data_IF_655606000583
#
_entry.id   IF_655606000583
#
_cell.length_a   1.000
_cell.length_b   1.000
_cell.length_c   1.000
_cell.angle_alpha   90.00
_cell.angle_beta   90.00
_cell.angle_gamma   90.00
#
_symmetry.space_group_name_H-M   'P 1'
#
loop_
_entity.id
_entity.type
_entity.pdbx_description
1 polymer ?
#
# COMPACT_ATOMS: atom_id res chain seq x y z
N UNK A 1 -24.70 -24.02 17.64
CA UNK A 1 -24.28 -23.21 16.85
C UNK A 1 -23.76 -21.90 16.50
N UNK A 2 -23.26 -21.72 17.67
CA UNK A 2 -22.62 -20.74 17.85
C UNK A 2 -21.33 -20.33 17.99
N UNK A 3 -20.33 -21.04 17.75
CA UNK A 3 -18.76 -21.05 17.64
C UNK A 3 -18.24 -20.58 16.57
N UNK A 4 -18.80 -20.28 15.50
CA UNK A 4 -18.35 -20.16 14.24
C UNK A 4 -18.09 -19.09 13.66
N UNK A 5 -18.64 -17.74 14.60
CA UNK A 5 -18.21 -16.38 13.86
C UNK A 5 -17.48 -15.58 14.58
N UNK A 6 -16.79 -16.11 15.55
CA UNK A 6 -15.87 -15.04 16.26
C UNK A 6 -14.28 -14.82 15.76
N UNK A 7 -13.96 -16.21 14.79
CA UNK A 7 -12.80 -16.19 14.34
C UNK A 7 -12.06 -15.49 13.13
N UNK A 8 -13.24 -14.42 12.31
CA UNK A 8 -13.09 -13.56 11.72
C UNK A 8 -12.26 -12.19 11.93
N UNK A 9 -12.50 -11.73 13.29
CA UNK A 9 -11.86 -10.73 13.36
C UNK A 9 -10.59 -10.19 14.35
N UNK A 10 -9.96 -11.60 14.57
CA UNK A 10 -8.44 -11.63 15.45
C UNK A 10 -7.71 -11.75 14.48
N UNK A 11 -7.46 -11.90 13.32
CA UNK A 11 -6.56 -11.79 12.59
C UNK A 11 -5.71 -10.96 11.96
N UNK A 12 -6.16 -9.72 12.28
CA UNK A 12 -6.10 -8.35 11.83
C UNK A 12 -4.92 -7.76 12.44
N UNK A 13 -4.58 -8.50 13.60
CA UNK A 13 -3.32 -7.24 14.75
C UNK A 13 -1.91 -8.15 14.89
N UNK A 14 -1.77 -8.83 14.14
CA UNK A 14 -0.34 -9.24 14.33
C UNK A 14 0.78 -8.94 13.33
N UNK A 15 1.82 -8.20 13.49
CA UNK A 15 2.96 -7.96 12.92
C UNK A 15 2.95 -6.00 12.98
N UNK A 16 3.02 -5.08 13.67
CA UNK A 16 3.44 -3.84 13.98
C UNK A 16 4.74 -3.94 13.99
N UNK A 17 5.16 -4.15 13.33
CA UNK A 17 6.39 -3.34 12.49
C UNK A 17 6.35 -2.13 12.13
N UNK A 18 7.20 -1.03 12.78
CA UNK A 18 6.69 0.09 12.32
C UNK A 18 7.02 0.30 11.07
N UNK A 19 5.72 0.50 10.39
CA UNK A 19 5.61 1.08 9.52
C UNK A 19 5.63 2.25 8.70
N UNK A 20 6.42 2.87 8.30
CA UNK A 20 7.05 4.44 7.85
C UNK A 20 6.13 4.84 6.74
N UNK A 21 5.60 5.26 7.14
CA UNK A 21 4.52 5.83 5.49
C UNK A 21 5.02 7.14 5.21
N UNK A 22 5.54 7.25 4.09
CA UNK A 22 5.71 8.62 3.14
C UNK A 22 4.88 8.92 2.55
N UNK A 23 4.12 9.86 2.47
CA UNK A 23 3.57 10.92 1.45
C UNK A 23 4.63 11.28 0.25
N UNK A 24 4.00 10.26 -1.02
CA UNK A 24 4.68 10.99 -2.16
C UNK A 24 3.57 11.71 -3.22
N UNK A 25 3.96 12.71 -3.78
CA UNK A 25 3.04 13.26 -4.71
C UNK A 25 3.58 13.40 -6.53
N UNK A 26 2.67 12.34 -7.03
CA UNK A 26 3.07 11.37 -8.37
C UNK A 26 3.38 12.80 -9.08
N UNK A 27 4.50 12.57 -9.65
CA UNK A 27 4.99 13.92 -10.38
C UNK A 27 3.97 13.35 -12.09
N UNK A 28 4.69 14.25 -12.86
CA UNK A 28 4.67 14.42 -14.30
C UNK A 28 5.19 12.92 -14.56
N UNK A 29 4.44 11.80 -15.46
CA UNK A 29 5.15 11.00 -16.50
C UNK A 29 5.43 10.03 -15.26
N UNK A 30 5.22 10.05 -13.90
CA UNK A 30 5.29 9.15 -12.80
C UNK A 30 4.62 7.70 -12.84
N UNK A 31 4.44 6.99 -12.66
CA UNK A 31 3.51 5.90 -12.34
C UNK A 31 3.92 4.95 -11.51
N UNK A 32 2.95 4.27 -11.05
CA UNK A 32 2.73 3.20 -10.21
C UNK A 32 3.77 2.21 -9.77
N UNK A 33 4.57 1.76 -11.41
CA UNK A 33 5.99 1.03 -10.99
C UNK A 33 6.93 1.49 -11.07
N UNK A 34 7.23 2.99 -11.36
CA UNK A 34 8.50 3.78 -11.20
C UNK A 34 8.51 4.48 -9.83
N UNK A 35 7.28 4.26 -9.26
CA UNK A 35 7.11 4.43 -7.63
C UNK A 35 7.36 3.54 -6.61
N UNK A 36 6.38 2.21 -7.20
CA UNK A 36 7.09 1.20 -6.29
C UNK A 36 8.68 0.38 -6.77
N UNK A 37 9.78 1.19 -7.74
CA UNK A 37 10.89 0.86 -7.80
C UNK A 37 11.79 1.46 -7.10
N UNK A 38 11.24 2.78 -7.10
CA UNK A 38 11.56 4.19 -5.95
C UNK A 38 11.92 4.15 -4.45
N UNK A 39 10.42 3.54 -3.82
CA UNK A 39 10.46 3.12 -2.84
C UNK A 39 11.03 1.61 -2.04
N UNK A 40 10.32 0.61 -2.64
CA UNK A 40 10.62 -0.89 -2.22
C UNK A 40 11.97 -1.39 -3.41
N UNK A 41 11.89 -1.03 -4.38
CA UNK A 41 12.93 -1.38 -5.46
C UNK A 41 12.68 -2.86 -6.18
N UNK A 42 10.99 -3.28 -5.65
CA UNK A 42 10.79 -4.21 -6.46
C UNK A 42 9.09 -3.56 -6.97
N UNK A 43 8.50 -4.93 -7.51
CA UNK A 43 7.44 -4.71 -8.23
C UNK A 43 5.79 -4.85 -7.24
N UNK A 44 6.62 -5.35 -6.02
CA UNK A 44 5.44 -5.57 -5.00
C UNK A 44 4.82 -4.44 -4.14
N UNK A 45 5.97 -3.38 -4.37
CA UNK A 45 5.27 -2.34 -3.78
C UNK A 45 4.26 -1.75 -4.82
N UNK A 46 3.87 -2.00 -5.65
CA UNK A 46 2.88 -1.42 -6.68
C UNK A 46 1.28 -2.04 -6.01
N UNK A 47 1.61 -3.49 -5.41
CA UNK A 47 0.29 -4.21 -4.94
C UNK A 47 0.19 -3.29 -3.56
N UNK A 48 1.22 -2.77 -3.07
CA UNK A 48 1.55 -2.03 -1.06
C UNK A 48 0.72 -1.14 -1.53
N UNK A 49 1.11 -0.22 -2.20
CA UNK A 49 0.58 1.50 -2.63
C UNK A 49 -0.88 1.15 -2.86
N UNK A 50 -1.28 0.10 -4.12
CA UNK A 50 -2.61 0.30 -4.57
C UNK A 50 -3.63 -0.06 -3.32
N UNK A 51 -3.01 -1.27 -2.35
CA UNK A 51 -4.13 -1.71 -1.10
C UNK A 51 -4.18 -0.50 0.01
N UNK A 52 -3.25 -0.03 -0.21
CA UNK A 52 -2.84 1.10 0.92
C UNK A 52 -3.59 2.41 0.68
N UNK A 53 -4.00 2.83 -0.59
CA UNK A 53 -4.42 4.20 -1.58
C UNK A 53 -5.67 3.94 -1.75
N UNK A 54 -6.04 2.55 -1.93
CA UNK A 54 -7.59 2.04 -2.21
C UNK A 54 -7.33 2.58 -4.02
N UNK A 55 -6.54 2.14 -4.47
CA UNK A 55 -6.51 2.28 -6.03
C UNK A 55 -7.45 1.04 -6.39
N UNK A 56 -8.45 1.29 -7.41
CA UNK A 56 -9.08 0.57 -8.63
C UNK A 56 -7.92 0.15 -9.17
N UNK A 57 -6.75 0.40 -9.77
CA UNK A 57 -5.98 -0.10 -10.58
C UNK A 57 -4.62 0.16 -10.33
N UNK A 58 -4.09 0.36 -11.44
CA UNK A 58 -2.51 0.27 -11.91
C UNK A 58 -2.35 2.05 -12.73
N UNK A 59 -3.67 2.87 -12.66
CA UNK A 59 -3.82 3.97 -13.25
C UNK A 59 -3.61 5.09 -12.22
N UNK A 60 -1.96 6.43 -11.65
CA UNK A 60 -2.07 7.37 -10.73
C UNK A 60 -2.11 8.65 -12.08
N UNK A 61 -2.55 9.36 -11.69
CA UNK A 61 -2.22 10.56 -12.00
C UNK A 61 -1.47 11.69 -11.46
N UNK A 62 -0.50 12.39 -12.54
CA UNK A 62 0.27 13.78 -12.20
C UNK A 62 -0.20 14.88 -10.69
N UNK A 63 0.33 14.55 -9.79
CA UNK A 63 -0.65 15.66 -8.57
C UNK A 63 -1.38 14.63 -7.75
N UNK A 64 -1.39 13.57 -8.20
CA UNK A 64 -1.75 12.45 -7.22
C UNK A 64 -1.19 12.57 -5.81
N UNK A 65 -1.70 12.25 -4.74
CA UNK A 65 -0.76 12.09 -3.16
C UNK A 65 -1.15 11.26 -3.13
N UNK A 66 -0.04 9.84 -3.03
CA UNK A 66 -0.43 8.46 -2.20
C UNK A 66 0.90 8.38 -0.98
N UNK A 67 0.02 7.53 -0.07
CA UNK A 67 0.95 7.10 1.09
C UNK A 67 1.67 5.63 0.81
N UNK A 68 2.66 5.64 0.84
CA UNK A 68 3.88 4.61 0.74
C UNK A 68 3.64 4.19 2.03
N UNK A 69 3.48 2.77 2.34
CA UNK A 69 3.51 2.27 3.62
C UNK A 69 4.93 1.36 3.54
N UNK A 70 6.06 1.67 4.11
CA UNK A 70 7.16 1.60 4.13
C UNK A 70 7.64 0.16 5.10
N UNK A 71 8.07 -0.52 4.86
CA UNK A 71 8.14 -1.64 5.80
C UNK A 71 9.48 -1.55 6.46
N UNK A 72 10.02 -1.65 7.40
CA UNK A 72 11.08 -1.49 7.91
C UNK A 72 11.92 -3.21 7.88
#
# INVERSE_FOLDING_TARGET
EEKKRKEAEEKKKQEEKPVRVVQHTVGPEENLYRISMKYYQNRSGEEKIKAYNHLKGNSVYSGQVLNIPLEN
#
